data_IF_946239300325
#
_entry.id   IF_946239300325
#
_cell.length_a   1.000
_cell.length_b   1.000
_cell.length_c   1.000
_cell.angle_alpha   90.00
_cell.angle_beta   90.00
_cell.angle_gamma   90.00
#
_symmetry.space_group_name_H-M   'P 1'
#
loop_
_entity.id
_entity.type
_entity.pdbx_description
1 polymer ?
#
# COMPACT_ATOMS: atom_id res chain seq x y z
N UNK A 1 9.32 5.17 -24.88
CA UNK A 1 8.39 5.13 -25.01
C UNK A 1 6.86 5.45 -23.95
N UNK A 2 6.85 5.11 -22.59
CA UNK A 2 6.14 5.12 -21.57
C UNK A 2 6.10 6.15 -21.68
N UNK A 3 7.33 6.85 -21.34
CA UNK A 3 7.47 8.93 -21.01
C UNK A 3 6.71 9.21 -21.84
N UNK A 4 6.76 9.06 -22.99
CA UNK A 4 6.86 10.13 -24.52
C UNK A 4 5.06 9.79 -24.34
N UNK A 5 4.07 8.37 -24.04
CA UNK A 5 2.86 8.24 -23.71
C UNK A 5 1.93 9.19 -23.00
N UNK A 6 2.41 8.95 -21.49
CA UNK A 6 2.43 9.59 -20.54
C UNK A 6 2.78 10.93 -20.61
N UNK A 7 3.74 11.79 -21.06
CA UNK A 7 3.82 12.90 -20.89
C UNK A 7 3.01 13.83 -21.94
N UNK A 8 2.31 12.81 -23.05
CA UNK A 8 1.57 13.49 -23.98
C UNK A 8 0.02 13.83 -23.22
N UNK A 9 -0.44 12.85 -22.22
CA UNK A 9 -1.52 12.14 -21.61
C UNK A 9 -2.13 12.79 -20.57
N UNK A 10 -0.27 13.33 -19.96
CA UNK A 10 -0.60 14.33 -18.66
C UNK A 10 -0.78 15.51 -19.42
N UNK A 11 -0.22 16.22 -20.27
CA UNK A 11 -0.29 17.20 -20.56
C UNK A 11 -1.67 17.59 -21.36
N UNK A 12 -1.84 16.71 -22.28
CA UNK A 12 -3.54 16.87 -22.39
C UNK A 12 -4.54 17.00 -21.49
N UNK A 13 -4.24 16.82 -19.84
CA UNK A 13 -5.25 16.95 -18.89
C UNK A 13 -6.23 15.68 -19.38
N UNK A 14 -5.59 14.47 -19.30
CA UNK A 14 -6.49 13.28 -19.22
C UNK A 14 -7.39 12.89 -17.78
N UNK A 15 -7.65 13.61 -17.00
CA UNK A 15 -8.22 13.39 -15.59
C UNK A 15 -9.84 12.45 -16.16
N UNK A 16 -10.47 12.68 -17.43
CA UNK A 16 -11.44 11.51 -17.59
C UNK A 16 -10.30 10.35 -18.11
N UNK A 17 -9.50 10.41 -18.85
CA UNK A 17 -8.75 8.99 -19.22
C UNK A 17 -8.06 8.59 -18.26
N UNK A 18 -7.72 8.80 -17.38
CA UNK A 18 -7.00 8.26 -16.24
C UNK A 18 -8.21 7.39 -15.42
N UNK A 19 -9.23 8.19 -15.18
CA UNK A 19 -10.15 7.30 -15.28
C UNK A 19 -10.57 6.21 -15.90
N UNK A 20 -10.92 6.66 -16.81
CA UNK A 20 -11.23 4.91 -17.64
C UNK A 20 -9.96 4.11 -17.72
N UNK A 21 -8.68 4.55 -17.92
CA UNK A 21 -7.33 3.61 -17.47
C UNK A 21 -7.39 3.20 -16.59
N UNK A 22 -7.79 3.37 -15.13
CA UNK A 22 -8.03 2.38 -14.39
C UNK A 22 -9.20 2.24 -14.14
N UNK A 23 -10.67 2.24 -14.42
CA UNK A 23 -11.08 1.15 -14.67
C UNK A 23 -11.03 -0.19 -15.58
N UNK A 24 -10.51 0.36 -16.76
CA UNK A 24 -10.22 -0.92 -17.74
C UNK A 24 -8.81 -2.12 -16.96
N UNK A 25 -8.46 -1.06 -16.21
CA UNK A 25 -6.72 -1.85 -15.67
C UNK A 25 -8.29 -2.77 -14.35
N UNK A 26 -8.65 -2.10 -13.93
CA UNK A 26 -9.82 -3.41 -12.72
C UNK A 26 -10.33 -4.30 -13.67
N UNK A 27 -11.03 -4.03 -14.36
CA UNK A 27 -11.27 -5.40 -15.51
C UNK A 27 -10.65 -5.94 -15.65
N UNK A 28 -9.68 -5.82 -16.21
CA UNK A 28 -8.75 -6.56 -16.50
C UNK A 28 -8.18 -7.52 -15.62
N UNK A 29 -7.45 -6.75 -14.53
CA UNK A 29 -6.95 -7.39 -13.42
C UNK A 29 -8.14 -9.18 -12.86
N UNK A 30 -9.49 -8.56 -12.36
CA UNK A 30 -10.38 -9.23 -12.91
C UNK A 30 -10.69 -10.53 -13.51
N UNK A 31 -10.21 -10.12 -14.69
CA UNK A 31 -10.56 -10.98 -15.92
C UNK A 31 -9.18 -11.71 -15.85
N UNK A 32 -8.57 -11.18 -15.54
CA UNK A 32 -6.87 -12.51 -15.60
C UNK A 32 -6.64 -13.30 -14.08
N UNK A 33 -6.85 -12.80 -13.08
CA UNK A 33 -7.26 -13.47 -12.02
C UNK A 33 -8.27 -14.39 -12.31
N UNK A 34 -9.40 -14.43 -12.55
CA UNK A 34 -10.48 -15.33 -12.85
C UNK A 34 -9.90 -16.33 -14.12
N UNK A 35 -8.84 -15.84 -15.00
CA UNK A 35 -8.89 -16.49 -15.93
C UNK A 35 -7.85 -17.66 -15.43
N UNK A 36 -7.06 -17.26 -14.47
CA UNK A 36 -5.63 -18.19 -13.30
C UNK A 36 -6.40 -19.02 -12.75
N UNK A 37 -7.15 -18.68 -12.24
CA UNK A 37 -8.01 -19.61 -11.12
C UNK A 37 -9.22 -21.04 -11.67
N UNK A 38 -9.33 -20.28 -13.21
CA UNK A 38 -9.89 -21.31 -13.69
C UNK A 38 -9.28 -22.57 -14.67
N UNK A 39 -8.37 -21.74 -14.98
CA UNK A 39 -7.16 -22.49 -16.45
C UNK A 39 -6.35 -23.36 -15.41
N UNK A 40 -6.01 -23.10 -13.68
CA UNK A 40 -4.80 -23.57 -12.95
C UNK A 40 -5.91 -24.43 -12.05
N UNK A 41 -5.37 -25.54 -11.38
CA UNK A 41 -5.55 -26.01 -10.59
C UNK A 41 -6.91 -25.74 -9.50
N UNK A 42 -7.37 -24.96 -9.50
CA UNK A 42 -8.82 -24.53 -9.33
C UNK A 42 -8.64 -24.90 -7.38
N UNK A 43 -9.10 -26.45 -7.24
CA UNK A 43 -9.44 -26.69 -5.97
C UNK A 43 -8.15 -26.65 -5.61
N UNK A 44 -6.50 -26.81 -5.75
CA UNK A 44 -5.95 -27.19 -5.00
C UNK A 44 -5.72 -25.39 -4.56
N UNK A 45 -5.78 -24.09 -5.23
CA UNK A 45 -5.99 -22.51 -4.88
C UNK A 45 -6.54 -22.24 -3.56
N UNK A 46 -7.96 -23.19 -4.30
CA UNK A 46 -9.09 -22.60 -2.82
C UNK A 46 -8.73 -23.45 -1.64
N UNK A 47 -8.04 -24.51 -1.62
CA UNK A 47 -8.18 -25.24 -0.58
C UNK A 47 -6.34 -24.71 -0.03
N UNK A 48 -5.33 -24.13 -0.68
CA UNK A 48 -4.34 -23.89 -0.49
C UNK A 48 -4.45 -22.03 0.41
N UNK A 49 -5.59 -21.34 -0.54
CA UNK A 49 -6.25 -20.27 0.14
C UNK A 49 -6.37 -20.30 1.76
N UNK A 50 -7.62 -21.40 2.21
CA UNK A 50 -8.03 -21.56 3.19
C UNK A 50 -7.36 -21.72 4.46
N UNK A 51 -6.64 -23.14 3.54
CA UNK A 51 -5.11 -23.33 4.63
C UNK A 51 -3.94 -22.13 5.02
N UNK A 52 -3.61 -21.12 4.28
CA UNK A 52 -3.04 -20.25 4.38
C UNK A 52 -3.57 -18.77 5.28
N UNK A 53 -5.04 -18.86 5.27
CA UNK A 53 -5.97 -17.80 5.91
C UNK A 53 -5.48 -18.48 7.98
N UNK A 54 -5.70 -19.76 7.83
CA UNK A 54 -5.32 -20.66 9.08
C UNK A 54 -4.29 -20.41 9.83
N UNK A 55 -3.32 -20.40 8.81
CA UNK A 55 -1.80 -20.40 9.08
C UNK A 55 -1.24 -18.96 9.43
N UNK A 56 -2.04 -18.14 9.13
CA UNK A 56 -1.66 -16.29 9.17
C UNK A 56 -2.64 -16.39 10.61
N UNK A 57 -3.35 -16.28 10.72
CA UNK A 57 -4.22 -16.68 12.35
C UNK A 57 -2.92 -17.24 13.28
N UNK A 58 -2.81 -18.43 13.15
CA UNK A 58 -2.32 -19.13 14.04
C UNK A 58 -0.96 -18.52 14.36
N UNK A 59 -0.16 -18.05 12.77
CA UNK A 59 1.36 -17.02 13.63
C UNK A 59 1.29 -15.94 13.55
N UNK A 60 -0.16 -15.19 13.53
CA UNK A 60 -0.17 -13.70 13.76
C UNK A 60 0.94 -12.81 14.34
N UNK A 61 0.73 -12.84 15.85
CA UNK A 61 1.51 -12.43 16.95
C UNK A 61 3.18 -12.91 16.17
N UNK A 62 3.77 -14.29 16.38
CA UNK A 62 4.72 -14.44 15.72
C UNK A 62 5.35 -13.60 15.19
N UNK A 63 4.87 -13.38 13.64
CA UNK A 63 5.38 -12.79 12.16
C UNK A 63 5.28 -11.33 12.63
N UNK A 64 4.33 -11.04 13.86
CA UNK A 64 4.30 -9.39 13.69
C UNK A 64 5.45 -8.73 14.63
N UNK A 65 6.55 -9.82 15.36
CA UNK A 65 7.02 -9.86 16.28
C UNK A 65 8.15 -10.57 16.19
N UNK A 66 8.72 -10.86 14.88
CA UNK A 66 9.82 -11.65 15.09
C UNK A 66 10.92 -10.91 14.45
N UNK A 67 12.07 -10.99 15.31
CA UNK A 67 13.62 -10.32 14.82
C UNK A 67 14.30 -11.20 14.61
N UNK A 68 14.42 -12.36 14.67
CA UNK A 68 15.48 -13.55 14.47
C UNK A 68 16.49 -13.44 14.74
N UNK A 69 16.83 -12.61 16.38
CA UNK A 69 18.12 -12.76 16.77
C UNK A 69 18.70 -13.77 16.80
N UNK A 70 18.85 -14.90 16.75
CA UNK A 70 19.64 -16.34 17.17
C UNK A 70 20.14 -16.63 15.62
N UNK A 71 18.95 -16.80 15.02
CA UNK A 71 19.47 -17.59 13.67
C UNK A 71 20.02 -16.59 12.62
N UNK A 72 19.52 -15.21 12.83
CA UNK A 72 20.23 -14.05 11.83
C UNK A 72 20.20 -14.13 10.75
N UNK A 73 19.21 -14.99 10.40
CA UNK A 73 18.92 -15.35 8.89
C UNK A 73 18.60 -14.17 8.03
N UNK A 74 18.34 -12.87 8.55
CA UNK A 74 18.44 -11.75 7.54
C UNK A 74 16.94 -11.68 7.77
N UNK A 75 16.15 -12.72 7.11
CA UNK A 75 14.87 -12.41 6.65
C UNK A 75 13.82 -11.79 7.38
N UNK A 76 13.75 -11.38 8.51
CA UNK A 76 12.85 -10.33 8.83
C UNK A 76 12.98 -8.80 8.40
N UNK A 77 14.72 -8.52 8.23
CA UNK A 77 15.43 -7.18 7.63
C UNK A 77 15.23 -7.22 5.79
N UNK A 78 14.95 -8.31 5.34
CA UNK A 78 15.21 -8.43 3.85
C UNK A 78 13.96 -8.37 3.67
N UNK A 79 12.30 -8.56 4.26
CA UNK A 79 11.23 -8.60 3.91
C UNK A 79 10.24 -7.92 4.74
N UNK A 80 9.81 -8.09 5.68
CA UNK A 80 9.24 -7.43 7.45
C UNK A 80 9.76 -5.68 7.12
N UNK A 81 10.91 -5.57 7.52
CA UNK A 81 11.22 -4.07 8.00
C UNK A 81 11.03 -4.06 6.28
N UNK A 82 11.64 -3.85 5.41
CA UNK A 82 11.55 -3.22 3.94
C UNK A 82 9.94 -2.99 3.74
N UNK A 83 9.18 -4.18 3.68
CA UNK A 83 7.91 -3.96 3.68
C UNK A 83 6.65 -2.39 4.49
N UNK A 84 7.27 -2.31 5.56
CA UNK A 84 7.14 -1.57 6.78
C UNK A 84 7.61 -0.41 6.05
N UNK A 85 8.57 -0.39 6.13
CA UNK A 85 9.41 0.69 5.31
C UNK A 85 8.68 1.43 3.96
N UNK A 86 8.62 0.53 2.99
CA UNK A 86 8.01 0.95 2.10
C UNK A 86 6.53 1.70 2.37
N UNK A 87 5.48 0.77 2.91
CA UNK A 87 4.18 1.71 3.48
C UNK A 87 4.54 2.46 4.36
N UNK A 88 5.36 3.17 5.11
CA UNK A 88 6.20 4.40 5.94
C UNK A 88 5.90 5.38 4.98
N UNK A 89 7.08 5.23 3.94
CA UNK A 89 7.12 5.99 2.70
C UNK A 89 6.21 6.20 1.74
N UNK A 90 5.35 5.65 1.85
CA UNK A 90 3.90 6.00 0.81
C UNK A 90 2.96 6.32 1.40
N UNK A 91 2.92 6.38 2.65
CA UNK A 91 1.84 6.86 3.21
C UNK A 91 0.90 8.06 2.62
N UNK A 92 2.23 9.03 3.13
CA UNK A 92 1.37 10.71 3.28
C UNK A 92 1.05 11.03 1.66
N UNK A 93 1.37 10.24 0.64
CA UNK A 93 1.13 10.01 -0.84
C UNK A 93 -0.38 9.50 -0.63
N UNK A 94 -0.19 8.15 -0.36
CA UNK A 94 -1.91 7.78 -0.61
C UNK A 94 -2.19 8.13 0.54
N UNK A 95 -2.16 8.53 2.14
CA UNK A 95 -3.55 9.63 2.62
C UNK A 95 -4.06 10.84 2.10
N UNK A 96 -3.00 11.57 1.14
CA UNK A 96 -3.66 12.45 0.28
C UNK A 96 -4.73 12.11 -0.76
N UNK A 97 -4.73 11.22 -1.81
CA UNK A 97 -5.28 10.33 -2.55
C UNK A 97 -6.60 10.36 -1.68
N UNK A 98 -5.96 9.27 -0.97
CA UNK A 98 -7.39 8.61 -0.23
C UNK A 98 -8.43 10.02 0.30
N UNK A 99 -7.98 11.03 0.92
CA UNK A 99 -8.80 12.47 1.30
C UNK A 99 -9.47 12.75 0.32
N UNK A 100 -8.94 13.19 -0.70
CA UNK A 100 -9.37 13.74 -1.79
C UNK A 100 -10.85 12.57 -2.83
N UNK A 101 -10.50 11.51 -2.73
CA UNK A 101 -11.63 10.93 -2.90
C UNK A 101 -12.67 10.40 -2.30
N UNK A 102 -12.38 10.64 -1.34
CA UNK A 102 -13.11 10.34 0.49
C UNK A 102 -14.33 11.21 0.93
N UNK A 103 -14.22 12.29 -0.19
CA UNK A 103 -14.79 13.92 0.17
C UNK A 103 -16.35 13.37 0.71
N UNK A 104 -17.08 13.38 1.99
CA UNK A 104 -18.35 13.17 2.26
C UNK A 104 -18.90 12.04 3.02
N UNK A 105 -17.74 10.92 3.15
CA UNK A 105 -18.00 9.82 3.54
C UNK A 105 -17.59 10.30 5.35
N UNK A 106 -17.97 8.98 5.61
CA UNK A 106 -17.78 9.41 7.34
C UNK A 106 -16.75 8.49 7.81
N UNK A 107 -15.81 8.96 8.25
CA UNK A 107 -14.38 8.76 9.06
C UNK A 107 -14.64 7.22 9.12
N UNK A 108 -15.72 6.07 9.47
CA UNK A 108 -15.85 5.16 9.79
C UNK A 108 -16.08 4.49 8.58
N UNK A 109 -16.71 4.87 7.50
CA UNK A 109 -16.80 4.23 6.09
C UNK A 109 -15.62 4.52 5.46
N UNK A 110 -14.51 5.19 5.59
CA UNK A 110 -13.57 5.56 4.89
C UNK A 110 -12.69 4.16 5.76
N UNK A 111 -12.17 4.38 6.96
CA UNK A 111 -11.59 3.22 7.53
C UNK A 111 -11.53 1.91 7.06
N UNK A 112 -13.14 1.14 7.34
CA UNK A 112 -13.55 -0.15 6.56
C UNK A 112 -13.12 -0.24 5.00
N UNK A 113 -13.66 0.69 4.40
CA UNK A 113 -13.64 0.43 2.78
C UNK A 113 -11.82 0.15 2.57
N UNK A 114 -11.09 1.18 3.55
CA UNK A 114 -9.72 1.11 2.86
C UNK A 114 -9.31 -0.07 3.53
N UNK A 115 -9.54 -0.30 4.45
CA UNK A 115 -9.11 -1.65 5.00
C UNK A 115 -9.25 -2.72 4.60
N UNK A 116 -10.48 -3.16 4.30
CA UNK A 116 -11.04 -4.26 3.39
C UNK A 116 -11.26 -4.39 2.26
N UNK A 117 -10.97 -3.52 1.30
CA UNK A 117 -10.75 -3.59 -0.12
C UNK A 117 -9.52 -3.55 -1.00
N UNK A 118 -8.46 -3.20 0.02
CA UNK A 118 -7.60 -2.87 -0.15
C UNK A 118 -6.73 -4.15 0.36
N UNK A 119 -7.18 -5.17 1.56
CA UNK A 119 -6.88 -6.51 2.05
C UNK A 119 -7.49 -7.05 1.21
N UNK A 120 -8.36 -7.06 0.76
CA UNK A 120 -9.33 -8.21 -0.33
C UNK A 120 -8.64 -8.25 -1.53
N UNK A 121 -8.06 -7.32 -2.71
CA UNK A 121 -7.35 -7.00 -3.54
C UNK A 121 -6.20 -7.75 -3.41
N UNK A 122 -5.31 -7.68 -2.85
CA UNK A 122 -3.97 -8.11 -2.62
C UNK A 122 -4.24 -9.76 -1.86
N UNK A 123 -5.35 -9.70 -0.98
CA UNK A 123 -5.09 -11.48 -1.16
C UNK A 123 -5.67 -12.10 -2.05
N UNK A 124 -6.23 -11.85 -2.86
CA UNK A 124 -7.03 -12.28 -3.90
C UNK A 124 -5.81 -12.90 -5.25
N UNK A 125 -5.34 -11.64 -5.33
CA UNK A 125 -4.20 -11.79 -6.11
C UNK A 125 -2.81 -12.92 -5.38
N UNK A 126 -2.30 -12.68 -4.53
CA UNK A 126 -1.08 -13.54 -3.64
C UNK A 126 -1.75 -14.83 -3.75
N UNK A 127 -3.25 -15.10 -3.15
CA UNK A 127 -4.03 -16.45 -2.99
C UNK A 127 -3.58 -17.19 -4.47
N UNK A 128 -4.19 -16.23 -5.49
CA UNK A 128 -4.14 -17.01 -6.89
C UNK A 128 -3.13 -17.15 -7.51
N UNK A 129 -1.94 -16.58 -7.79
CA UNK A 129 -0.71 -16.41 -8.20
C UNK A 129 -0.53 -17.42 -7.34
N UNK A 130 0.37 -16.85 -6.49
CA UNK A 130 0.80 -17.54 -5.69
C UNK A 130 0.98 -18.94 -5.38
N UNK A 131 -0.73 -19.57 -5.03
CA UNK A 131 -1.24 -20.74 -4.91
C UNK A 131 -1.32 -21.82 -6.44
N UNK A 132 -1.24 -20.99 -7.62
CA UNK A 132 -0.45 -21.23 -8.90
C UNK A 132 0.78 -21.51 -8.75
N UNK A 133 1.87 -20.70 -8.69
CA UNK A 133 3.19 -20.80 -8.54
C UNK A 133 3.71 -21.84 -7.49
N UNK A 134 3.07 -22.08 -6.31
CA UNK A 134 3.28 -23.73 -5.17
C UNK A 134 3.01 -24.57 -6.31
N UNK A 135 1.74 -24.72 -6.48
CA UNK A 135 1.27 -25.76 -7.62
C UNK A 135 2.78 -26.57 -8.56
N UNK A 136 2.66 -25.48 -9.61
CA UNK A 136 4.07 -25.37 -10.13
C UNK A 136 5.16 -26.13 -9.73
N UNK A 137 5.35 -25.55 -8.96
CA UNK A 137 6.72 -26.12 -7.99
C UNK A 137 6.33 -27.49 -7.14
N UNK A 138 5.52 -27.73 -6.51
CA UNK A 138 5.14 -28.92 -5.74
C UNK A 138 5.12 -30.00 -6.91
N UNK A 139 4.52 -29.80 -7.94
CA UNK A 139 4.13 -31.27 -8.78
C UNK A 139 5.63 -31.03 -9.77
N UNK A 140 6.95 -30.34 -9.72
CA UNK A 140 7.44 -30.33 -10.55
C UNK A 140 7.53 -29.91 -12.16
N UNK A 141 6.60 -29.21 -12.40
CA UNK A 141 6.07 -28.65 -13.52
C UNK A 141 6.60 -27.93 -14.35
N UNK A 142 7.33 -26.72 -13.09
CA UNK A 142 8.19 -25.53 -13.88
C UNK A 142 8.81 -25.71 -12.62
N UNK A 143 10.41 -25.73 -12.64
CA UNK A 143 11.23 -25.47 -11.48
C UNK A 143 11.48 -24.01 -10.95
N UNK A 144 10.39 -23.26 -10.36
CA UNK A 144 9.96 -21.84 -10.30
C UNK A 144 11.41 -21.66 -9.36
N UNK A 145 11.67 -21.98 -8.14
CA UNK A 145 12.89 -22.03 -7.06
C UNK A 145 14.18 -21.89 -7.82
N UNK A 146 14.80 -22.92 -9.02
CA UNK A 146 15.75 -22.92 -9.89
C UNK A 146 15.83 -21.62 -10.35
N UNK A 147 14.31 -21.12 -11.58
CA UNK A 147 14.71 -20.01 -12.00
C UNK A 147 14.98 -19.09 -11.10
N UNK A 148 14.42 -18.90 -10.38
CA UNK A 148 14.41 -17.69 -9.53
C UNK A 148 15.96 -17.42 -9.00
N UNK A 149 16.56 -18.69 -8.85
CA UNK A 149 18.41 -18.57 -8.21
C UNK A 149 18.99 -18.10 -9.68
N UNK A 150 18.68 -18.80 -10.36
CA UNK A 150 19.97 -18.44 -11.68
C UNK A 150 19.06 -17.39 -12.30
N UNK A 151 18.09 -16.77 -12.48
CA UNK A 151 17.27 -16.01 -13.71
C UNK A 151 16.55 -14.79 -12.33
N UNK A 152 16.35 -14.76 -11.58
CA UNK A 152 15.72 -13.94 -10.53
C UNK A 152 14.42 -13.58 -10.82
N UNK A 153 13.93 -13.08 -10.27
CA UNK A 153 12.06 -12.80 -9.40
C UNK A 153 11.44 -12.91 -11.02
N UNK A 154 11.62 -11.39 -11.75
CA UNK A 154 11.20 -11.52 -12.86
C UNK A 154 10.87 -12.74 -13.96
N UNK A 155 11.87 -13.26 -13.97
CA UNK A 155 12.08 -15.06 -15.22
C UNK A 155 11.04 -15.46 -14.43
N UNK A 156 11.10 -15.60 -12.79
CA UNK A 156 9.76 -16.74 -12.41
C UNK A 156 8.32 -16.49 -13.09
N UNK A 157 7.83 -15.01 -12.64
CA UNK A 157 6.57 -14.57 -12.74
C UNK A 157 6.64 -14.58 -13.88
N UNK A 158 7.49 -14.43 -15.55
CA UNK A 158 7.20 -14.39 -16.51
C UNK A 158 7.04 -16.32 -16.93
N UNK A 159 7.84 -17.37 -16.00
CA UNK A 159 7.63 -18.52 -16.23
C UNK A 159 6.38 -18.87 -15.91
N UNK A 160 5.57 -18.37 -14.70
CA UNK A 160 4.55 -18.46 -13.87
C UNK A 160 3.15 -18.38 -15.31
N UNK A 161 3.26 -17.41 -16.15
CA UNK A 161 2.08 -17.07 -17.11
C UNK A 161 2.40 -17.27 -18.62
N UNK A 162 3.42 -18.18 -18.63
CA UNK A 162 4.18 -19.18 -19.82
C UNK A 162 3.25 -20.37 -19.52
N UNK A 163 3.25 -20.61 -18.25
CA UNK A 163 2.93 -22.28 -18.24
C UNK A 163 0.81 -22.16 -18.14
N UNK A 164 0.77 -21.41 -17.92
CA UNK A 164 -1.10 -21.16 -18.76
C UNK A 164 -1.03 -21.84 -19.53
N UNK A 165 -2.56 -21.99 -20.30
CA UNK A 165 -3.23 -22.15 -21.44
C UNK A 165 -2.93 -20.83 -22.14
N UNK A 166 -3.04 -20.69 -23.38
CA UNK A 166 -3.47 -19.39 -24.00
C UNK A 166 -2.01 -18.62 -23.45
N UNK A 167 -0.93 -18.71 -23.32
CA UNK A 167 0.62 -18.04 -22.95
C UNK A 167 0.47 -16.76 -23.57
N UNK A 168 0.27 -16.96 -24.97
CA UNK A 168 0.57 -15.86 -25.48
C UNK A 168 0.00 -14.32 -25.53
N UNK A 169 -1.47 -15.00 -25.19
CA UNK A 169 -2.65 -13.87 -24.99
C UNK A 169 -2.64 -13.27 -23.36
N UNK A 170 -2.44 -14.80 -22.52
CA UNK A 170 -2.23 -14.28 -20.77
C UNK A 170 -0.79 -13.30 -20.98
N UNK A 171 0.09 -13.42 -21.44
CA UNK A 171 1.40 -12.57 -21.35
C UNK A 171 1.19 -11.05 -21.98
N UNK A 172 0.23 -10.58 -22.65
CA UNK A 172 -0.01 -9.64 -24.01
C UNK A 172 -0.75 -8.71 -22.61
N UNK A 173 -1.97 -9.62 -22.01
CA UNK A 173 -3.18 -8.68 -21.33
C UNK A 173 -2.11 -8.83 -19.96
N UNK A 174 -1.24 -9.60 -19.51
CA UNK A 174 -0.53 -8.99 -17.94
C UNK A 174 0.66 -8.05 -18.27
N UNK A 175 0.86 -7.90 -19.83
CA UNK A 175 1.90 -7.08 -20.13
C UNK A 175 0.83 -5.11 -20.10
N UNK A 176 -0.30 -5.46 -20.56
CA UNK A 176 -0.42 -4.32 -20.71
C UNK A 176 -1.20 -3.99 -19.32
N UNK A 177 -1.91 -4.52 -19.04
CA UNK A 177 -2.40 -4.03 -17.00
C UNK A 177 -1.28 -3.80 -16.53
N UNK A 178 0.06 -4.49 -16.13
CA UNK A 178 1.19 -3.53 -15.82
C UNK A 178 1.77 -2.04 -16.20
N UNK A 179 1.69 -2.09 -17.35
CA UNK A 179 1.66 -1.09 -18.16
C UNK A 179 0.62 -0.04 -17.81
N UNK A 180 -0.59 -0.41 -17.59
CA UNK A 180 -1.53 0.47 -16.94
C UNK A 180 -1.56 1.03 -15.77
N UNK A 181 -0.95 -0.29 -14.87
CA UNK A 181 -0.57 0.26 -13.68
C UNK A 181 0.69 1.11 -13.17
N UNK A 182 1.67 0.81 -13.64
CA UNK A 182 2.68 1.92 -14.01
C UNK A 182 2.74 3.45 -13.96
N UNK A 183 1.53 3.73 -15.20
CA UNK A 183 0.80 4.72 -15.72
C UNK A 183 0.42 5.59 -14.70
N UNK A 184 -0.79 5.08 -14.01
CA UNK A 184 -1.53 5.34 -13.10
C UNK A 184 -0.80 5.79 -11.86
N UNK A 185 -0.15 5.01 -11.39
CA UNK A 185 0.75 4.87 -10.43
C UNK A 185 1.83 6.74 -10.68
N UNK A 186 2.34 6.30 -11.60
CA UNK A 186 3.03 7.57 -11.80
C UNK A 186 2.92 8.94 -12.31
N UNK A 187 1.11 8.78 -12.50
CA UNK A 187 0.26 10.35 -13.17
C UNK A 187 -0.19 10.55 -11.53
N UNK A 188 -0.68 10.02 -10.29
CA UNK A 188 -0.94 9.90 -9.17
C UNK A 188 -0.31 10.52 -8.33
N UNK A 189 1.09 9.68 -8.43
CA UNK A 189 2.67 10.25 -7.94
C UNK A 189 2.74 11.51 -7.97
N UNK A 190 3.16 12.31 -9.53
CA UNK A 190 3.28 12.92 -9.91
C UNK A 190 2.58 14.22 -9.67
N UNK A 191 0.76 13.90 -9.57
CA UNK A 191 -0.12 14.97 -8.97
C UNK A 191 0.22 15.78 -7.55
N UNK A 192 0.33 14.17 -6.77
CA UNK A 192 0.91 14.26 -5.24
C UNK A 192 2.10 15.44 -4.86
N UNK A 193 2.87 14.89 -5.51
CA UNK A 193 4.31 15.69 -5.56
C UNK A 193 4.30 17.55 -6.11
N UNK A 194 3.38 17.13 -7.24
CA UNK A 194 3.05 18.84 -7.75
C UNK A 194 2.05 19.50 -6.93
N UNK A 195 0.81 18.77 -6.16
CA UNK A 195 0.25 19.82 -5.02
C UNK A 195 0.83 20.21 -4.33
N UNK A 196 1.99 19.45 -3.57
CA UNK A 196 2.49 19.91 -2.25
C UNK A 196 3.62 20.59 -2.59
N UNK A 197 4.36 20.49 -3.40
CA UNK A 197 5.14 21.61 -4.15
C UNK A 197 4.74 23.31 -4.63
N UNK A 198 3.17 23.11 -4.81
CA UNK A 198 2.73 24.55 -4.99
C UNK A 198 2.23 25.12 -3.65
N UNK A 199 2.75 26.43 -3.91
CA UNK A 199 2.29 27.48 -2.86
C UNK A 199 0.95 27.87 -3.35
N UNK A 200 0.25 27.86 -2.18
CA UNK A 200 -1.47 27.84 -1.70
C UNK A 200 -2.47 27.67 -2.88
N UNK A 201 -2.62 26.09 -2.90
CA UNK A 201 -3.62 25.58 -4.24
C UNK A 201 -5.01 25.44 -2.34
N UNK A 202 -5.69 26.23 -3.23
CA UNK A 202 -6.62 26.13 -2.53
C UNK A 202 -8.19 25.02 -2.59
N UNK A 203 -8.69 24.43 -1.65
CA UNK A 203 -9.58 23.87 -1.75
C UNK A 203 -9.17 22.42 -3.21
N UNK A 204 -10.35 22.18 -4.34
CA UNK A 204 -10.76 21.26 -5.20
C UNK A 204 -9.14 22.02 -6.51
N UNK A 205 -8.41 23.00 -6.38
CA UNK A 205 -7.25 23.52 -6.69
C UNK A 205 -6.36 22.37 -7.69
N UNK A 206 -6.08 21.91 -8.64
CA UNK A 206 -5.05 21.43 -9.63
C UNK A 206 -4.10 22.07 -9.70
N UNK A 207 -2.62 21.31 -9.20
CA UNK A 207 -1.49 22.16 -9.41
C UNK A 207 -1.59 21.93 -11.25
N UNK A 208 -0.58 23.16 -11.79
CA UNK A 208 -0.85 23.41 -13.09
C UNK A 208 0.20 22.51 -13.70
N UNK A 209 -0.48 21.69 -15.35
CA UNK A 209 -0.02 20.59 -15.88
C UNK A 209 1.73 20.68 -15.98
N UNK A 210 2.21 21.41 -16.59
CA UNK A 210 4.01 21.88 -16.48
C UNK A 210 4.62 21.14 -15.30
N UNK A 211 4.16 21.66 -13.65
CA UNK A 211 4.79 21.27 -12.81
C UNK A 211 4.73 19.44 -12.57
N UNK A 212 3.61 19.32 -12.74
CA UNK A 212 3.19 17.82 -13.19
C UNK A 212 4.02 17.30 -14.02
N UNK A 213 4.14 17.65 -15.15
CA UNK A 213 5.12 16.87 -16.37
C UNK A 213 6.39 16.88 -15.73
N UNK A 214 6.86 17.42 -14.90
CA UNK A 214 8.29 17.60 -14.27
C UNK A 214 8.39 16.46 -13.08
N UNK A 215 7.73 16.63 -12.60
CA UNK A 215 7.71 15.47 -11.74
C UNK A 215 7.73 14.26 -12.41
N UNK A 216 6.76 13.74 -12.79
CA UNK A 216 6.64 12.79 -13.91
C UNK A 216 8.41 12.30 -14.36
N UNK A 217 8.93 13.04 -15.35
CA UNK A 217 9.90 13.21 -15.47
C UNK A 217 11.04 13.13 -14.86
N UNK A 218 10.86 13.49 -13.54
CA UNK A 218 12.01 13.48 -12.05
C UNK A 218 11.66 11.67 -11.95
N UNK A 219 10.42 11.59 -11.09
CA UNK A 219 10.12 9.97 -11.17
C UNK A 219 10.83 8.93 -12.06
N UNK A 220 10.92 9.55 -13.09
CA UNK A 220 11.11 7.97 -14.51
C UNK A 220 12.68 8.18 -14.56
N UNK A 221 13.44 9.38 -14.17
CA UNK A 221 14.89 9.35 -14.19
C UNK A 221 15.44 8.33 -12.74
N UNK A 222 14.90 8.87 -11.91
CA UNK A 222 14.89 8.00 -10.49
C UNK A 222 14.80 6.33 -10.82
N UNK A 223 13.69 6.29 -11.23
CA UNK A 223 13.39 4.70 -11.67
C UNK A 223 14.52 4.07 -12.96
N UNK A 224 14.76 4.96 -13.72
CA UNK A 224 15.64 4.18 -14.62
C UNK A 224 17.03 3.92 -13.96
N UNK A 225 17.57 5.36 -13.35
CA UNK A 225 18.56 5.33 -11.93
C UNK A 225 18.91 3.84 -11.45
N UNK A 226 17.79 3.79 -10.81
CA UNK A 226 17.33 2.52 -9.52
C UNK A 226 17.48 1.22 -10.17
N UNK A 227 17.40 1.06 -11.66
CA UNK A 227 17.20 -0.04 -12.33
C UNK A 227 18.44 -0.57 -13.20
N UNK A 228 19.38 0.73 -13.10
CA UNK A 228 20.61 0.82 -13.54
C UNK A 228 21.99 0.30 -12.84
N UNK A 229 21.61 0.68 -11.74
CA UNK A 229 22.67 0.57 -10.67
C UNK A 229 22.45 -0.58 -10.07
N UNK A 230 21.37 -1.34 -9.92
CA UNK A 230 21.28 -2.78 -9.47
C UNK A 230 19.67 -3.04 -8.96
N UNK A 231 18.72 -2.62 -9.80
CA UNK A 231 17.23 -3.19 -9.53
C UNK A 231 16.63 -2.58 -8.06
N UNK A 232 16.70 -4.13 -7.77
CA UNK A 232 15.67 -4.03 -6.34
C UNK A 232 16.38 -3.71 -5.43
N UNK A 233 17.59 -3.95 -5.18
CA UNK A 233 18.36 -3.67 -4.08
C UNK A 233 18.34 -1.81 -3.37
N UNK A 234 18.83 -1.31 -4.61
CA UNK A 234 18.77 0.11 -4.68
C UNK A 234 17.42 0.69 -4.10
N UNK A 235 16.12 -0.19 -4.68
CA UNK A 235 14.64 0.44 -3.90
C UNK A 235 14.80 -0.14 -2.57
N UNK A 236 15.08 -1.11 -2.21
CA UNK A 236 14.92 -1.73 -1.03
C UNK A 236 15.53 -0.77 0.30
N UNK A 237 16.84 -1.02 0.00
CA UNK A 237 17.40 0.64 1.15
C UNK A 237 17.05 2.12 0.86
N UNK A 238 16.41 1.96 -0.56
CA UNK A 238 16.26 3.99 -0.41
C UNK A 238 14.61 3.96 0.19
N UNK A 239 13.73 2.97 0.44
CA UNK A 239 12.61 2.45 1.22
C UNK A 239 13.42 2.64 2.22
N UNK A 240 13.92 2.40 3.11
CA UNK A 240 14.37 2.23 4.52
C UNK A 240 14.49 3.53 4.66
N UNK A 241 15.63 4.16 4.63
CA UNK A 241 16.76 5.43 4.12
C UNK A 241 14.97 7.05 4.28
N UNK A 242 14.45 6.80 3.41
CA UNK A 242 13.25 7.60 3.54
C UNK A 242 12.31 7.05 4.58
N UNK A 243 12.16 5.64 5.07
CA UNK A 243 11.10 5.94 6.18
C UNK A 243 11.52 6.00 7.50
N UNK A 244 12.75 5.81 7.68
CA UNK A 244 13.29 6.51 8.90
C UNK A 244 12.99 8.09 9.80
N UNK A 245 13.04 9.23 9.05
CA UNK A 245 12.35 10.06 8.93
C UNK A 245 11.44 10.64 9.34
N UNK A 246 10.49 9.99 8.01
CA UNK A 246 9.00 10.08 8.04
C UNK A 246 8.42 9.40 9.25
N UNK A 247 8.81 8.38 9.67
CA UNK A 247 8.36 7.15 10.95
C UNK A 247 8.20 8.82 11.95
N UNK A 248 8.30 9.30 13.03
CA UNK A 248 8.56 10.32 13.93
C UNK A 248 7.55 11.48 12.90
N UNK A 249 7.62 11.54 11.92
CA UNK A 249 6.09 12.49 11.26
C UNK A 249 5.02 11.95 11.46
N UNK A 250 4.81 10.57 10.67
CA UNK A 250 3.60 10.30 11.20
C UNK A 250 3.00 9.57 12.74
N UNK A 251 3.54 9.38 13.66
CA UNK A 251 3.33 9.79 14.96
C UNK A 251 3.00 10.60 15.38
N UNK A 252 3.31 12.33 14.84
CA UNK A 252 2.85 13.64 14.58
C UNK A 252 1.62 13.67 14.40
N UNK A 253 1.43 13.07 13.16
CA UNK A 253 0.44 13.18 12.20
C UNK A 253 -0.94 12.36 13.32
N UNK A 254 -0.38 11.23 13.40
CA UNK A 254 -1.63 10.52 14.12
C UNK A 254 -1.98 11.56 15.89
N UNK A 255 -0.86 11.98 16.32
CA UNK A 255 -1.37 12.46 18.00
C UNK A 255 -1.77 14.28 17.04
N UNK A 256 -1.92 14.56 16.06
CA UNK A 256 -2.85 15.20 15.89
C UNK A 256 -3.48 15.49 15.27
N UNK A 257 -3.84 14.40 14.66
CA UNK A 257 -5.21 13.96 13.92
C UNK A 257 -5.95 13.78 15.55
N UNK A 258 -5.82 13.11 16.34
CA UNK A 258 -6.60 12.62 17.36
C UNK A 258 -7.02 14.20 18.29
N UNK A 259 -5.94 14.86 18.00
CA UNK A 259 -6.35 15.92 18.89
C UNK A 259 -7.48 16.96 18.17
N UNK A 260 -7.22 16.82 17.01
CA UNK A 260 -8.54 17.48 16.04
C UNK A 260 -9.85 16.86 16.01
N UNK A 261 -9.70 15.60 15.55
CA UNK A 261 -10.94 14.84 16.01
C UNK A 261 -11.48 15.06 17.40
N UNK A 262 -11.03 14.87 18.42
CA UNK A 262 -11.09 15.40 20.00
C UNK A 262 -11.83 16.94 20.15
N UNK A 263 -11.24 18.31 19.46
CA UNK A 263 -12.02 19.14 19.18
C UNK A 263 -13.02 19.19 18.23
N UNK A 264 -12.98 18.70 17.40
CA UNK A 264 -14.48 18.59 16.71
C UNK A 264 -15.33 17.44 17.03
N UNK A 265 -15.27 16.73 17.97
CA UNK A 265 -16.27 15.95 18.78
C UNK A 265 -15.79 16.22 20.25
N UNK A 266 -16.25 17.35 20.94
CA UNK A 266 -16.11 17.52 22.57
C UNK A 266 -17.55 16.69 22.84
N UNK A 267 -18.09 16.11 22.40
CA UNK A 267 -19.61 15.81 22.67
C UNK A 267 -19.37 13.93 23.33
N UNK A 268 -18.84 13.72 22.46
CA UNK A 268 -17.85 12.23 22.47
C UNK A 268 -16.03 11.98 23.53
N UNK A 269 -15.96 13.07 24.23
CA UNK A 269 -15.33 12.80 25.30
C UNK A 269 -16.35 12.54 26.37
N UNK A 270 -15.33 11.11 27.05
CA UNK A 270 -15.51 11.42 28.88
C UNK A 270 -15.96 12.50 29.13
N UNK A 271 -16.78 12.71 30.07
CA UNK A 271 -16.94 13.90 31.17
C UNK A 271 -15.89 13.25 32.16
N UNK A 272 -14.99 14.48 32.24
CA UNK A 272 -14.08 14.44 33.56
C UNK A 272 -15.59 14.71 34.40
N UNK A 273 -15.69 13.58 35.24
CA UNK A 273 -16.09 13.92 36.58
C UNK A 273 -15.36 14.59 37.37
N UNK A 274 -15.22 15.80 37.73
CA UNK A 274 -14.73 16.47 38.55
C UNK A 274 -14.30 15.56 40.05
N UNK A 275 -13.51 14.97 40.42
CA UNK A 275 -13.74 14.53 41.49
C UNK A 275 -13.82 15.72 42.57
N UNK A 276 -14.69 16.12 43.08
CA UNK A 276 -14.68 17.31 43.97
C UNK A 276 -13.93 16.50 45.28
N UNK A 277 -12.96 16.93 45.67
CA UNK A 277 -11.95 16.81 46.71
C UNK A 277 -12.67 17.94 47.63
N UNK A 278 -13.64 17.74 48.08
CA UNK A 278 -13.82 18.23 49.39
C UNK A 278 -13.09 17.94 50.56
N UNK A 279 -12.34 17.98 51.48
CA UNK A 279 -11.82 17.98 52.74
C UNK A 279 -13.56 17.86 53.45
N UNK A 280 -13.36 17.05 54.22
CA UNK A 280 -14.31 17.02 55.15
C UNK A 280 -13.81 17.98 56.32
N UNK A 281 -14.88 18.90 56.16
CA UNK A 281 -14.51 20.00 57.13
C UNK A 281 -14.02 19.18 58.77
N UNK A 282 -13.41 19.89 59.45
CA UNK A 282 -12.44 19.53 60.88
C UNK A 282 -13.48 20.50 61.72
N UNK A 283 -14.47 19.56 62.63
CA UNK A 283 -15.00 20.18 63.96
C UNK A 283 -14.00 21.00 64.50
N UNK A 284 -14.17 22.28 64.03
CA UNK A 284 -13.30 23.55 64.83
C UNK A 284 -14.16 23.63 66.95
N UNK A 285 -13.07 23.60 67.65
CA UNK A 285 -12.90 24.33 68.79
C UNK A 285 -14.03 25.38 68.99
N UNK A 286 -15.46 25.85 69.40
CA UNK A 286 -15.96 26.67 70.40
C UNK A 286 -16.50 26.10 71.26
N UNK A 287 -16.73 26.42 72.57
CA UNK A 287 -16.65 27.70 73.25
C UNK A 287 -16.00 27.59 74.96
N UNK A 288 -14.67 28.18 75.09
CA UNK A 288 -14.63 28.83 76.59
C UNK A 288 -15.40 29.57 76.48
N UNK A 289 -16.18 29.48 77.66
CA UNK A 289 -17.03 31.06 78.95
C UNK A 289 -18.00 30.34 79.65
N UNK A 290 -17.68 29.74 80.85
CA UNK A 290 -18.18 29.74 81.67
C UNK A 290 -17.38 29.85 83.45
#
# INVERSE_FOLDING_TARGET
IWLCIFGTSVYRGLSKGIKVLSDINLYLAFVLIAFVLLAGPTVFILKMTVNSLGLLLNNFFRMTFWMDPIAKSGFPEAWTVFYWAWWIAYAPMMGLFVARISKGRTIKELVIAECFWGTLGCWLYMAIFGGYSLFLEANHIVPLTQIMNESGQFAVIVATVKSLPLSKIAMFVWTVLIFIFLATTVDSTAYTLASVCTRRLRGDEQPARWHRVIWAIALASVSIGLLVVGGLQPVQLSSIIAALPLTPVLILLIISGIKMLKEDFPHLQPKKEAIDYRPAVSYQQQSVDA
#
